data_IF_440606090827
#
_entry.id   IF_440606090827
#
_cell.length_a   1.000
_cell.length_b   1.000
_cell.length_c   1.000
_cell.angle_alpha   90.00
_cell.angle_beta   90.00
_cell.angle_gamma   90.00
#
_symmetry.space_group_name_H-M   'P 1'
#
loop_
_entity.id
_entity.type
_entity.pdbx_description
1 polymer ?
#
# COMPACT_ATOMS: atom_id res chain seq x y z
N UNK A 1 -6.19 -7.36 -11.97
CA UNK A 1 -7.34 -6.72 -10.70
C UNK A 1 -6.59 -6.13 -9.36
N UNK A 2 -6.53 -5.59 -9.36
CA UNK A 2 -5.55 -4.44 -8.66
C UNK A 2 -5.87 -4.42 -7.46
N UNK A 3 -6.01 -4.98 -6.45
CA UNK A 3 -6.37 -4.83 -4.89
C UNK A 3 -5.65 -3.74 -4.05
N UNK A 4 -5.43 -2.84 -3.76
CA UNK A 4 -5.52 -1.80 -2.70
C UNK A 4 -5.61 -2.01 -1.39
N UNK A 5 -4.77 -2.14 -0.58
CA UNK A 5 -5.14 -2.54 1.34
C UNK A 5 -4.32 -1.36 1.49
N UNK A 6 -4.71 -0.51 2.39
CA UNK A 6 -4.37 0.71 3.13
C UNK A 6 -3.99 0.02 4.97
N UNK A 7 -3.31 -0.85 5.01
CA UNK A 7 -3.76 -0.65 6.62
C UNK A 7 -2.68 0.61 7.43
N UNK A 8 -3.56 1.55 7.98
CA UNK A 8 -3.19 2.69 8.71
C UNK A 8 -3.36 2.40 10.27
N UNK A 9 -2.38 2.41 11.09
CA UNK A 9 -2.20 2.02 12.43
C UNK A 9 -3.27 2.78 13.28
N UNK A 10 -4.77 3.19 12.39
CA UNK A 10 -6.36 3.23 13.33
C UNK A 10 -6.84 1.95 12.83
N UNK A 11 -7.18 0.89 13.34
CA UNK A 11 -7.03 -0.88 13.02
C UNK A 11 -8.46 -0.89 12.18
N UNK A 12 -8.93 0.59 11.70
CA UNK A 12 -10.49 0.01 11.29
C UNK A 12 -10.73 0.30 9.57
N UNK A 13 -9.94 1.15 9.00
CA UNK A 13 -9.80 1.38 7.48
C UNK A 13 -9.37 0.23 6.31
N UNK A 14 -10.42 -0.47 6.53
CA UNK A 14 -10.22 -1.77 5.00
C UNK A 14 -10.41 -0.85 3.75
N UNK A 15 -10.15 -0.53 3.30
CA UNK A 15 -10.61 -0.09 2.23
C UNK A 15 -9.79 -0.81 0.60
N UNK A 16 -10.90 -1.37 0.11
CA UNK A 16 -10.87 -2.99 -1.03
C UNK A 16 -11.41 -1.67 -2.31
N UNK A 17 -10.75 -1.65 -3.38
CA UNK A 17 -11.11 -1.20 -4.52
C UNK A 17 -11.39 -1.71 -5.89
N UNK A 18 -12.76 -2.50 -5.94
CA UNK A 18 -12.43 -3.60 -7.03
C UNK A 18 -12.35 -2.72 -8.35
N UNK A 19 -11.64 -3.41 -9.44
CA UNK A 19 -11.21 -2.55 -10.68
C UNK A 19 -9.85 -1.93 -11.00
N UNK A 20 -9.49 -1.62 -11.96
CA UNK A 20 -8.97 -0.67 -12.04
C UNK A 20 -9.61 0.50 -11.51
N UNK A 21 -9.92 1.04 -10.53
CA UNK A 21 -10.38 2.74 -10.29
C UNK A 21 -8.98 3.71 -10.05
N UNK A 22 -9.09 4.52 -10.60
CA UNK A 22 -8.09 5.67 -10.23
C UNK A 22 -8.40 5.93 -7.83
N UNK A 23 -7.17 5.36 -7.47
CA UNK A 23 -7.18 5.55 -5.84
C UNK A 23 -6.25 7.12 -5.76
N UNK A 24 -6.79 8.05 -5.13
CA UNK A 24 -6.11 8.67 -4.31
C UNK A 24 -5.43 7.99 -3.24
N UNK A 25 -4.27 7.84 -2.95
CA UNK A 25 -3.05 7.63 -1.86
C UNK A 25 -3.00 9.02 -0.99
N UNK A 26 -3.21 8.40 0.45
CA UNK A 26 -3.43 9.68 1.43
C UNK A 26 -1.93 10.43 1.13
N UNK A 27 -2.36 12.22 1.58
CA UNK A 27 -1.38 13.04 1.40
C UNK A 27 -0.46 12.39 2.34
N UNK A 28 1.05 12.95 1.87
CA UNK A 28 2.00 12.89 2.53
C UNK A 28 2.85 11.56 3.18
N UNK A 29 2.63 10.92 2.67
CA UNK A 29 3.04 9.44 2.74
C UNK A 29 4.12 9.34 1.93
N UNK A 30 5.13 8.83 2.87
CA UNK A 30 6.45 8.86 2.44
C UNK A 30 7.27 7.64 2.36
N UNK A 31 7.38 6.63 1.19
CA UNK A 31 7.59 5.19 1.39
C UNK A 31 9.11 5.12 2.06
N UNK A 32 9.16 3.88 2.86
CA UNK A 32 10.24 3.44 3.80
C UNK A 32 11.00 2.02 2.99
N UNK A 33 10.14 1.40 2.38
CA UNK A 33 10.13 0.06 1.67
C UNK A 33 9.16 -0.66 1.18
N UNK A 34 9.78 -2.05 0.62
CA UNK A 34 8.98 -2.58 -0.11
C UNK A 34 9.47 -3.82 0.24
N UNK A 35 8.16 -4.79 0.52
CA UNK A 35 8.61 -6.65 0.56
C UNK A 35 7.19 -7.12 0.13
N UNK A 36 7.58 -8.30 0.18
CA UNK A 36 6.26 -9.47 0.20
C UNK A 36 5.99 -9.60 1.34
N UNK A 37 4.38 -9.89 1.21
CA UNK A 37 3.34 -10.16 2.41
C UNK A 37 4.09 -11.65 3.19
N UNK A 38 3.92 -11.46 4.52
CA UNK A 38 3.76 -12.47 5.06
C UNK A 38 2.97 -13.68 5.02
N UNK A 39 3.02 -14.61 5.60
CA UNK A 39 2.19 -15.90 5.07
C UNK A 39 0.62 -15.32 5.76
N UNK A 40 0.57 -14.94 7.20
CA UNK A 40 -0.25 -14.35 7.78
C UNK A 40 -1.34 -13.41 6.48
N UNK A 41 -0.30 -12.51 6.32
CA UNK A 41 -0.62 -11.27 5.31
C UNK A 41 -1.70 -11.98 4.05
N UNK A 42 -0.85 -12.76 3.49
CA UNK A 42 -1.19 -13.29 2.44
C UNK A 42 -2.43 -14.62 2.56
N UNK A 43 -2.97 -14.74 3.53
CA UNK A 43 -4.25 -15.41 4.04
C UNK A 43 -5.88 -13.96 3.63
N UNK A 44 -5.73 -12.79 4.22
CA UNK A 44 -6.04 -11.85 3.70
C UNK A 44 -6.17 -10.86 2.88
N UNK A 45 -5.14 -10.85 2.05
CA UNK A 45 -4.43 -10.23 1.10
C UNK A 45 -4.28 -11.19 -0.28
N UNK A 46 -3.99 -10.55 -1.77
CA UNK A 46 -3.61 -11.46 -2.50
C UNK A 46 -2.03 -11.97 -2.16
N UNK A 47 -1.72 -13.35 -2.19
CA UNK A 47 -0.43 -13.59 -1.68
C UNK A 47 1.09 -13.00 -2.56
N UNK A 48 0.20 -12.85 -4.25
CA UNK A 48 1.08 -12.22 -5.13
C UNK A 48 1.02 -10.67 -5.20
N UNK A 49 0.60 -10.27 -3.84
CA UNK A 49 1.07 -8.46 -4.14
C UNK A 49 2.59 -8.33 -3.31
N UNK A 50 2.58 -7.05 -3.08
CA UNK A 50 4.00 -6.31 -2.59
C UNK A 50 3.67 -5.59 -1.74
N UNK A 51 3.88 -5.49 -0.70
CA UNK A 51 3.44 -4.50 0.75
C UNK A 51 4.62 -2.97 0.28
N UNK A 52 4.37 -2.14 0.13
CA UNK A 52 4.44 -0.75 -0.18
C UNK A 52 5.06 -0.25 1.40
N UNK A 53 5.53 0.21 2.35
CA UNK A 53 5.89 0.60 3.61
C UNK A 53 6.00 2.15 3.18
N UNK A 54 5.23 2.27 4.17
CA UNK A 54 5.18 4.26 3.89
C UNK A 54 4.92 4.51 5.72
N UNK A 55 5.54 5.71 5.92
CA UNK A 55 5.30 6.88 6.77
C UNK A 55 4.25 7.92 6.47
N UNK A 56 3.59 8.22 7.73
CA UNK A 56 2.59 9.41 7.77
C UNK A 56 2.99 10.21 8.84
N UNK A 57 2.11 10.97 9.23
CA UNK A 57 2.12 12.09 10.37
C UNK A 57 1.73 11.21 11.02
N UNK A 58 0.55 10.24 11.04
CA UNK A 58 -0.70 9.68 11.84
C UNK A 58 0.42 8.59 12.09
N UNK A 59 1.46 7.70 11.75
CA UNK A 59 1.66 6.13 11.72
C UNK A 59 2.20 5.30 10.57
N UNK A 60 2.61 4.42 10.41
CA UNK A 60 2.92 3.36 9.68
C UNK A 60 1.61 3.39 8.63
N UNK A 61 2.43 3.16 7.46
CA UNK A 61 0.85 2.91 6.43
C UNK A 61 1.08 1.72 5.70
N UNK A 62 0.95 0.51 5.58
CA UNK A 62 1.06 -0.45 4.61
C UNK A 62 0.47 -0.67 3.58
N UNK A 63 0.70 -0.10 2.60
CA UNK A 63 0.25 -0.53 1.45
C UNK A 63 0.30 -1.84 0.26
N UNK A 64 -1.11 -2.84 0.46
CA UNK A 64 -1.04 -4.22 -0.53
C UNK A 64 -0.85 -3.53 -2.08
N UNK A 65 -0.30 -3.74 -3.01
CA UNK A 65 0.02 -3.53 -4.69
C UNK A 65 0.30 -4.65 -5.01
N UNK A 66 -0.43 -5.20 -6.18
CA UNK A 66 -0.32 -6.02 -7.64
C UNK A 66 0.73 -5.43 -8.15
N UNK A 67 2.07 -6.47 -8.47
CA UNK A 67 3.12 -6.57 -9.01
C UNK A 67 3.02 -5.63 -10.66
N UNK A 68 2.27 -5.73 -11.18
CA UNK A 68 1.61 -5.16 -12.09
C UNK A 68 1.62 -3.37 -12.18
N UNK A 69 1.09 -3.14 -10.70
CA UNK A 69 0.55 -1.67 -10.49
C UNK A 69 1.90 -1.05 -9.46
N UNK A 70 2.83 -1.72 -8.89
CA UNK A 70 3.87 -1.70 -7.85
C UNK A 70 4.67 -0.27 -8.20
N UNK A 71 5.55 -0.11 -9.49
CA UNK A 71 6.60 0.85 -10.23
C UNK A 71 5.24 2.05 -10.08
N UNK A 72 3.66 2.09 -10.42
CA UNK A 72 3.50 3.44 -10.30
C UNK A 72 2.99 3.84 -9.04
N UNK A 73 2.56 3.37 -8.39
CA UNK A 73 2.23 3.62 -7.16
C UNK A 73 3.61 4.03 -6.31
N UNK A 74 5.26 3.24 -6.46
CA UNK A 74 5.72 3.78 -6.12
C UNK A 74 6.56 5.01 -6.28
N UNK A 75 6.37 5.47 -7.68
CA UNK A 75 6.54 6.90 -8.16
C UNK A 75 5.51 7.66 -7.68
N UNK A 76 4.43 7.19 -7.36
CA UNK A 76 2.94 7.93 -6.67
C UNK A 76 3.30 8.35 -5.28
N UNK A 77 4.47 7.77 -4.18
CA UNK A 77 4.65 7.94 -3.45
C UNK A 77 6.01 8.67 -2.91
N UNK A 78 6.07 9.46 -3.43
CA UNK A 78 7.45 9.90 -3.19
C UNK A 78 8.26 9.71 -2.17
N UNK A 79 9.52 9.37 -2.00
CA UNK A 79 10.59 9.96 -1.55
C UNK A 79 10.86 10.94 -1.29
N UNK A 80 10.07 11.97 -0.23
CA UNK A 80 10.49 13.03 0.28
C UNK A 80 12.07 12.78 0.73
N UNK A 81 13.03 12.92 0.26
CA UNK A 81 14.22 13.50 0.86
C UNK A 81 14.30 14.95 0.88
N UNK A 82 14.39 15.15 2.45
CA UNK A 82 14.61 16.78 2.59
C UNK A 82 15.67 16.91 2.34
#
# INVERSE_FOLDING_TARGET
MGRLLLTGTDPLLRTSFPGRREVALPPGLRRTGVRAPSVREGLTINPRSRIVECESAEGEVLIAVMPEDLEHVTEAVRVTSS
#
